data_IF_747678457854
#
_entry.id   IF_747678457854
#
_cell.length_a   1.000
_cell.length_b   1.000
_cell.length_c   1.000
_cell.angle_alpha   90.00
_cell.angle_beta   90.00
_cell.angle_gamma   90.00
#
_symmetry.space_group_name_H-M   'P 1'
#
loop_
_entity.id
_entity.type
_entity.pdbx_description
1 polymer ?
#
# COMPACT_ATOMS: atom_id res chain seq x y z
N UNK A 1 8.62 -24.38 -17.87
CA UNK A 1 8.69 -23.28 -17.38
C UNK A 1 8.31 -22.19 -18.39
N UNK A 2 8.08 -21.11 -17.40
CA UNK A 2 7.34 -19.67 -18.44
C UNK A 2 8.42 -18.69 -19.59
N UNK A 3 9.92 -19.40 -18.97
CA UNK A 3 11.30 -18.85 -19.87
C UNK A 3 11.38 -20.41 -21.14
N UNK A 4 11.04 -21.29 -20.95
CA UNK A 4 10.63 -22.08 -22.56
C UNK A 4 10.22 -21.63 -23.27
N UNK A 5 9.25 -20.90 -23.25
CA UNK A 5 8.07 -20.51 -24.29
C UNK A 5 8.43 -18.87 -24.40
N UNK A 6 9.91 -18.52 -24.54
CA UNK A 6 10.37 -17.35 -24.71
C UNK A 6 9.87 -15.90 -23.95
N UNK A 7 8.94 -16.42 -23.02
CA UNK A 7 8.14 -14.94 -22.61
C UNK A 7 9.22 -14.29 -20.86
N UNK A 8 9.34 -13.21 -21.22
CA UNK A 8 9.68 -12.49 -19.65
C UNK A 8 9.38 -12.91 -18.44
N UNK A 9 10.04 -13.09 -17.38
CA UNK A 9 9.20 -13.21 -16.11
C UNK A 9 9.92 -12.43 -15.00
N UNK A 10 8.83 -11.78 -14.53
CA UNK A 10 8.90 -10.32 -13.42
C UNK A 10 8.53 -11.30 -11.95
N UNK A 11 9.03 -11.09 -11.24
CA UNK A 11 8.81 -12.03 -10.14
C UNK A 11 8.37 -11.16 -8.82
N UNK A 12 7.08 -10.65 -8.70
CA UNK A 12 6.63 -9.89 -7.55
C UNK A 12 7.27 -10.56 -5.90
N UNK A 13 7.71 -9.98 -5.11
CA UNK A 13 7.35 -10.49 -3.88
C UNK A 13 6.95 -9.53 -2.78
N UNK A 14 5.89 -10.02 -2.12
CA UNK A 14 5.20 -9.10 -0.93
C UNK A 14 6.75 -9.16 0.30
N UNK A 15 6.85 -7.99 0.86
CA UNK A 15 8.16 -7.88 1.81
C UNK A 15 7.18 -7.49 3.10
N UNK A 16 7.56 -8.59 4.20
CA UNK A 16 7.02 -7.86 5.23
C UNK A 16 8.65 -8.00 6.86
N UNK A 17 8.16 -8.20 8.01
CA UNK A 17 9.06 -8.68 8.78
C UNK A 17 9.82 -9.71 9.17
N UNK A 18 8.90 -10.91 8.63
CA UNK A 18 9.44 -12.40 8.63
C UNK A 18 9.81 -12.74 7.73
N UNK A 19 10.08 -12.11 6.43
CA UNK A 19 10.74 -12.26 4.81
C UNK A 19 11.88 -11.71 4.69
N UNK A 20 11.63 -10.36 5.35
CA UNK A 20 12.64 -9.21 4.76
C UNK A 20 14.08 -9.32 4.92
N UNK A 21 14.12 -10.67 6.12
CA UNK A 21 15.72 -11.12 6.54
C UNK A 21 16.00 -11.79 5.33
N UNK A 22 15.60 -12.81 4.62
CA UNK A 22 15.73 -13.64 3.41
C UNK A 22 15.93 -13.13 2.14
N UNK A 23 15.97 -11.71 1.85
CA UNK A 23 16.29 -11.23 0.92
C UNK A 23 16.95 -11.96 -0.06
N UNK A 24 18.56 -11.74 0.13
CA UNK A 24 19.21 -12.51 -0.30
C UNK A 24 19.00 -14.09 -1.33
N UNK A 25 18.68 -14.56 -0.35
CA UNK A 25 18.09 -16.25 -0.74
C UNK A 25 16.53 -15.92 -2.14
N UNK A 26 15.86 -14.79 -1.93
CA UNK A 26 15.21 -14.49 -2.90
C UNK A 26 15.55 -14.22 -3.94
N UNK A 27 16.62 -13.05 -3.91
CA UNK A 27 17.41 -12.80 -4.91
C UNK A 27 18.33 -13.79 -5.84
N UNK A 28 18.78 -14.29 -5.22
CA UNK A 28 19.60 -15.51 -5.52
C UNK A 28 18.62 -16.64 -6.33
N UNK A 29 17.50 -16.45 -5.73
CA UNK A 29 16.20 -17.92 -6.44
C UNK A 29 15.65 -16.79 -7.34
N UNK A 30 15.80 -15.84 -7.67
CA UNK A 30 14.85 -14.68 -8.86
C UNK A 30 16.12 -14.79 -9.94
N UNK A 31 17.73 -15.20 -9.27
CA UNK A 31 18.43 -14.99 -11.03
C UNK A 31 18.75 -16.69 -11.28
N UNK A 32 18.34 -17.25 -10.18
CA UNK A 32 18.40 -18.73 -10.77
C UNK A 32 17.39 -19.21 -11.53
N UNK A 33 15.87 -18.64 -11.55
CA UNK A 33 14.85 -18.93 -11.91
C UNK A 33 15.10 -17.74 -13.57
N UNK A 34 15.95 -16.99 -14.01
CA UNK A 34 16.56 -16.20 -14.92
C UNK A 34 15.16 -15.02 -14.82
N UNK A 35 14.91 -14.54 -13.91
CA UNK A 35 13.98 -13.23 -13.87
C UNK A 35 14.76 -12.03 -14.57
N UNK A 36 13.97 -11.35 -15.79
CA UNK A 36 14.15 -9.99 -15.97
C UNK A 36 14.30 -9.08 -14.80
N UNK A 37 12.93 -9.19 -14.24
CA UNK A 37 12.43 -8.12 -13.24
C UNK A 37 12.22 -8.66 -12.07
N UNK A 38 13.12 -8.18 -11.08
CA UNK A 38 12.52 -8.43 -9.21
C UNK A 38 11.46 -7.49 -9.23
N UNK A 39 10.25 -7.82 -8.47
CA UNK A 39 9.24 -6.54 -7.72
C UNK A 39 9.83 -7.12 -6.21
N UNK A 40 10.49 -6.44 -5.11
CA UNK A 40 10.35 -6.00 -3.62
C UNK A 40 9.56 -5.39 -3.16
N UNK A 41 8.07 -5.67 -2.92
CA UNK A 41 7.01 -4.62 -2.41
C UNK A 41 6.79 -4.51 -1.11
N UNK A 42 6.99 -3.69 -0.35
CA UNK A 42 6.73 -3.77 0.80
C UNK A 42 5.45 -4.03 1.30
N UNK A 43 4.76 -4.37 1.89
CA UNK A 43 3.17 -4.74 2.80
C UNK A 43 2.52 -3.37 2.90
N UNK A 44 1.35 -2.95 2.13
CA UNK A 44 0.83 -1.69 2.40
C UNK A 44 0.30 -2.23 3.87
N UNK A 45 0.23 -1.05 4.68
CA UNK A 45 -0.48 -1.68 6.02
C UNK A 45 -1.91 -0.82 6.21
N UNK A 46 -2.76 -1.38 5.32
CA UNK A 46 -4.15 -1.15 5.16
C UNK A 46 -4.79 -2.04 4.82
N UNK A 47 -6.21 -1.90 4.49
CA UNK A 47 -7.14 -3.15 4.48
C UNK A 47 -6.66 -4.47 5.70
N UNK A 48 -6.17 -5.95 5.13
CA UNK A 48 -6.14 -6.88 6.12
C UNK A 48 -5.01 -6.78 6.79
N UNK A 49 -3.78 -6.26 6.35
CA UNK A 49 -2.92 -6.17 6.65
C UNK A 49 -2.97 -5.31 8.10
N UNK A 50 -4.18 -4.27 8.03
CA UNK A 50 -3.70 -3.49 8.90
C UNK A 50 -3.98 -4.03 10.65
N UNK A 51 -4.95 -4.83 10.58
CA UNK A 51 -5.37 -6.06 11.70
C UNK A 51 -4.33 -7.14 12.01
N UNK A 52 -3.09 -6.88 11.51
CA UNK A 52 -1.41 -7.59 11.65
C UNK A 52 -0.66 -6.45 11.85
N UNK A 53 -0.47 -5.56 11.75
CA UNK A 53 -0.01 -4.25 11.37
C UNK A 53 1.58 -4.27 12.00
N UNK A 54 1.31 -4.02 13.54
CA UNK A 54 2.69 -4.23 14.72
C UNK A 54 3.03 -5.35 14.60
N UNK A 55 2.65 -6.71 13.62
CA UNK A 55 3.53 -7.88 13.50
C UNK A 55 4.08 -8.07 12.34
N UNK A 56 3.72 -7.33 11.09
CA UNK A 56 4.52 -7.64 9.83
C UNK A 56 5.07 -6.40 9.84
N UNK A 57 5.13 -4.77 10.25
CA UNK A 57 5.99 -4.38 9.95
C UNK A 57 6.93 -4.51 9.96
N UNK A 58 8.42 -4.48 9.02
CA UNK A 58 10.06 -4.57 9.04
C UNK A 58 10.01 -3.16 10.54
N UNK A 59 11.23 -3.62 10.87
CA UNK A 59 11.94 -2.56 11.69
C UNK A 59 12.98 -1.65 10.96
N UNK A 60 13.22 -0.70 11.40
CA UNK A 60 14.16 0.30 10.52
C UNK A 60 16.00 -0.29 9.70
N UNK A 61 16.07 -1.42 11.41
CA UNK A 61 17.86 -2.33 11.02
C UNK A 61 17.21 -3.10 9.81
N UNK A 62 16.14 -4.07 9.56
CA UNK A 62 15.95 -4.91 8.40
C UNK A 62 15.56 -4.11 7.17
N UNK A 63 14.81 -3.11 7.14
CA UNK A 63 14.87 -1.92 6.13
C UNK A 63 16.29 -1.45 5.63
N UNK A 64 17.06 -1.14 6.53
CA UNK A 64 18.59 -1.04 5.99
C UNK A 64 19.30 -2.20 5.45
N UNK A 65 19.34 -2.70 6.25
CA UNK A 65 19.96 -4.21 5.83
C UNK A 65 19.03 -5.03 4.22
N UNK A 66 17.90 -4.77 4.28
CA UNK A 66 17.59 -4.98 3.05
C UNK A 66 17.81 -4.18 1.73
N UNK A 67 18.10 -3.01 2.03
CA UNK A 67 18.72 -1.52 0.93
C UNK A 67 20.19 -1.97 0.68
N UNK A 68 20.35 -2.23 1.62
CA UNK A 68 22.10 -2.93 1.57
C UNK A 68 22.41 -3.89 0.40
N UNK A 69 21.74 -5.08 0.93
CA UNK A 69 21.81 -6.50 0.18
C UNK A 69 20.91 -6.60 -1.51
N UNK A 70 20.03 -5.50 -1.45
CA UNK A 70 19.30 -4.86 -2.93
C UNK A 70 20.64 -3.90 -3.65
N UNK A 71 21.04 -3.05 -2.81
CA UNK A 71 22.42 -2.50 -3.63
C UNK A 71 23.51 -3.31 -4.25
N UNK A 72 23.99 -4.34 -3.36
CA UNK A 72 24.49 -5.89 -4.09
C UNK A 72 24.46 -6.10 -5.01
N UNK A 73 23.13 -6.82 -5.19
CA UNK A 73 22.58 -7.07 -6.06
C UNK A 73 22.64 -6.33 -7.81
N UNK A 74 22.30 -4.99 -7.39
CA UNK A 74 22.50 -4.33 -8.45
C UNK A 74 23.62 -4.07 -9.03
N UNK A 75 24.64 -3.73 -8.02
CA UNK A 75 25.68 -3.39 -8.63
C UNK A 75 26.89 -4.58 -9.69
N UNK A 76 25.74 -5.79 -9.31
CA UNK A 76 26.35 -7.40 -9.66
C UNK A 76 27.20 -7.10 -11.05
N UNK A 77 28.03 -7.07 -11.37
CA UNK A 77 28.38 -7.03 -13.17
C UNK A 77 28.14 -8.03 -14.06
N UNK A 78 27.16 -7.48 -15.23
CA UNK A 78 26.92 -8.65 -15.83
C UNK A 78 25.02 -9.33 -15.29
N UNK A 79 24.85 -9.10 -13.94
CA UNK A 79 23.18 -8.69 -13.76
C UNK A 79 22.10 -8.44 -15.21
N UNK A 80 21.63 -9.10 -15.19
CA UNK A 80 20.59 -8.68 -16.62
C UNK A 80 19.08 -8.66 -15.75
N UNK A 81 19.35 -8.60 -14.31
CA UNK A 81 18.00 -8.61 -13.18
C UNK A 81 17.76 -7.22 -12.75
N UNK A 82 16.54 -6.37 -13.28
CA UNK A 82 16.14 -5.45 -12.78
C UNK A 82 15.37 -5.47 -11.53
N UNK A 83 15.95 -4.66 -10.33
CA UNK A 83 15.77 -4.98 -8.87
C UNK A 83 14.75 -3.60 -8.78
N UNK A 84 13.73 -3.62 -8.07
CA UNK A 84 12.65 -2.93 -7.59
C UNK A 84 12.19 -3.11 -6.52
N UNK A 85 12.91 -1.98 -5.53
CA UNK A 85 13.07 -2.10 -3.88
C UNK A 85 11.84 -1.13 -3.87
N UNK A 86 10.65 -1.39 -3.21
CA UNK A 86 9.51 -0.44 -2.47
C UNK A 86 9.35 -0.13 -1.43
N UNK A 87 10.40 0.50 -0.67
CA UNK A 87 10.71 0.72 1.03
C UNK A 87 9.16 1.22 1.54
N UNK A 88 8.33 0.39 2.49
CA UNK A 88 7.64 1.06 3.32
C UNK A 88 7.56 2.61 3.92
N UNK A 89 6.12 2.80 3.42
CA UNK A 89 6.18 4.45 3.52
C UNK A 89 6.12 5.17 4.93
N UNK A 90 6.20 4.30 5.84
CA UNK A 90 5.52 4.48 7.08
C UNK A 90 7.42 5.26 7.64
N UNK A 91 8.62 5.01 6.87
CA UNK A 91 9.55 5.06 7.49
C UNK A 91 10.04 6.56 6.49
N UNK A 92 9.46 7.07 6.06
CA UNK A 92 9.53 8.03 4.76
C UNK A 92 9.06 9.54 5.80
N UNK A 93 9.33 10.60 5.08
CA UNK A 93 9.05 12.05 5.65
C UNK A 93 7.85 12.63 4.58
N UNK A 94 7.48 11.98 3.32
CA UNK A 94 6.61 12.01 2.69
C UNK A 94 5.94 11.31 2.20
N UNK A 95 4.71 11.14 1.68
CA UNK A 95 4.32 10.29 0.86
C UNK A 95 4.10 10.45 -0.31
N UNK A 96 4.33 9.10 -1.03
CA UNK A 96 4.11 9.00 -2.13
C UNK A 96 2.89 9.30 -3.23
N UNK A 97 2.72 9.74 -4.06
CA UNK A 97 2.03 10.44 -5.19
C UNK A 97 0.94 8.60 -5.18
N UNK A 98 0.13 8.57 -4.40
CA UNK A 98 -0.59 7.32 -4.33
C UNK A 98 -1.07 6.80 -6.35
N UNK A 99 -0.93 5.78 -6.69
CA UNK A 99 -1.21 4.98 -7.70
C UNK A 99 -0.79 6.64 -8.72
N UNK A 100 0.23 7.70 -8.77
CA UNK A 100 0.52 8.50 -9.85
C UNK A 100 -0.79 9.18 -9.51
N UNK A 101 -1.70 9.63 -8.39
CA UNK A 101 -2.97 10.31 -8.19
C UNK A 101 -3.78 10.16 -8.62
N UNK A 102 -5.09 10.46 -8.01
CA UNK A 102 -6.73 9.73 -7.70
C UNK A 102 -7.14 9.55 -8.89
N UNK A 103 -7.41 8.93 -9.63
CA UNK A 103 -8.03 8.77 -10.82
C UNK A 103 -6.85 9.77 -11.94
N UNK A 104 -5.92 9.70 -12.23
CA UNK A 104 -4.65 10.33 -12.49
C UNK A 104 -4.24 9.18 -14.15
N UNK A 105 -3.77 8.21 -13.44
CA UNK A 105 -3.35 7.25 -14.57
C UNK A 105 -3.85 5.69 -14.46
N UNK A 106 -4.46 5.47 -13.36
CA UNK A 106 -5.06 4.01 -13.26
C UNK A 106 -6.53 4.04 -13.11
N UNK A 107 -7.39 3.00 -13.70
CA UNK A 107 -8.27 2.60 -13.52
C UNK A 107 -8.39 1.51 -13.37
N UNK A 108 -9.24 0.77 -12.38
CA UNK A 108 -9.34 -0.86 -12.47
C UNK A 108 -11.28 -1.29 -12.18
N UNK A 109 -11.38 -1.82 -13.10
CA UNK A 109 -12.72 -2.64 -13.55
C UNK A 109 -12.80 -4.09 -12.76
N UNK A 110 -13.80 -3.94 -11.81
CA UNK A 110 -13.67 -5.90 -10.58
C UNK A 110 -14.51 -6.32 -11.97
N UNK A 111 -14.19 -7.59 -10.96
CA UNK A 111 -15.09 -8.79 -11.49
C UNK A 111 -16.70 -8.97 -11.74
N UNK A 112 -17.52 -7.79 -10.93
CA UNK A 112 -18.64 -7.46 -10.76
C UNK A 112 -19.02 -6.21 -12.04
N UNK A 113 -18.13 -5.63 -12.47
CA UNK A 113 -17.95 -4.74 -13.31
C UNK A 113 -17.80 -3.18 -12.69
N UNK A 114 -17.46 -2.95 -11.88
CA UNK A 114 -17.11 -1.91 -10.79
C UNK A 114 -16.28 -1.02 -10.98
N UNK A 115 -15.95 0.72 -11.72
CA UNK A 115 -15.02 1.17 -12.52
C UNK A 115 -14.85 1.84 -10.86
N UNK A 116 -13.16 1.49 -10.70
CA UNK A 116 -12.40 2.47 -9.45
C UNK A 116 -11.12 3.02 -9.52
N UNK A 117 -10.90 4.22 -9.26
CA UNK A 117 -9.90 5.13 -9.23
C UNK A 117 -9.14 4.83 -8.91
N UNK A 118 -8.99 3.26 -7.77
CA UNK A 118 -7.45 2.93 -7.03
C UNK A 118 -8.66 1.53 -6.41
N UNK A 119 -7.55 0.65 -6.04
CA UNK A 119 -7.85 -1.00 -5.39
C UNK A 119 -8.41 -0.77 -4.47
N UNK A 120 -7.84 -0.05 -3.33
CA UNK A 120 -9.13 0.45 -2.00
C UNK A 120 -9.82 0.64 -2.07
N UNK A 121 -10.02 1.77 -3.35
CA UNK A 121 -11.35 3.14 -3.06
C UNK A 121 -12.24 2.89 -2.40
N UNK A 122 -12.96 1.43 -2.69
CA UNK A 122 -14.36 0.90 -1.76
C UNK A 122 -14.28 1.13 -0.43
N UNK A 123 -13.11 1.45 0.46
CA UNK A 123 -13.13 1.35 1.94
C UNK A 123 -13.49 2.86 2.04
N UNK A 124 -13.65 3.59 1.17
CA UNK A 124 -14.87 5.26 1.25
C UNK A 124 -15.58 5.75 1.33
N UNK A 125 -16.05 5.94 2.44
CA UNK A 125 -17.88 5.87 2.54
C UNK A 125 -18.09 6.73 1.94
N UNK A 126 -19.96 6.86 1.34
CA UNK A 126 -20.65 7.37 0.56
C UNK A 126 -20.19 7.56 -0.94
N UNK A 127 -19.52 6.40 -1.73
CA UNK A 127 -18.66 6.49 -3.04
C UNK A 127 -19.71 6.02 -3.42
N UNK A 128 -20.15 6.67 -4.95
CA UNK A 128 -20.86 5.34 -6.03
C UNK A 128 -19.95 5.42 -7.10
N UNK A 129 -19.39 3.67 -6.95
CA UNK A 129 -18.81 3.71 -8.93
C UNK A 129 -19.94 3.68 -9.37
N UNK A 130 -19.33 3.88 -10.97
CA UNK A 130 -19.98 3.70 -12.34
C UNK A 130 -19.35 2.26 -12.30
N UNK A 131 -20.59 1.26 -12.98
CA UNK A 131 -20.36 -0.22 -13.71
C UNK A 131 -20.23 -0.05 -15.25
N UNK A 132 -19.44 -0.90 -15.70
CA UNK A 132 -19.19 -0.88 -17.04
C UNK A 132 -19.89 -1.49 -17.64
N UNK A 133 -21.55 -1.78 -17.33
CA UNK A 133 -22.70 -2.72 -17.80
C UNK A 133 -23.73 -1.40 -17.85
N UNK A 134 -23.35 -0.16 -17.36
CA UNK A 134 -24.70 0.29 -17.13
C UNK A 134 -23.49 1.88 -17.73
N UNK A 135 -22.63 2.06 -17.55
CA UNK A 135 -21.94 3.75 -18.01
C UNK A 135 -20.80 3.25 -19.19
N UNK A 136 -20.24 4.50 -20.07
CA UNK A 136 -19.08 3.61 -20.91
C UNK A 136 -17.72 3.88 -19.54
N UNK A 137 -16.41 4.20 -20.66
CA UNK A 137 -15.33 3.64 -19.55
C UNK A 137 -14.97 5.53 -20.04
N UNK A 138 -15.10 5.83 -20.43
CA UNK A 138 -14.45 7.18 -21.20
C UNK A 138 -15.54 8.31 -20.17
N UNK A 139 -17.22 8.11 -19.87
CA UNK A 139 -17.50 8.65 -18.72
C UNK A 139 -17.45 8.53 -17.54
N UNK A 140 -16.69 7.20 -17.56
CA UNK A 140 -16.47 6.66 -15.79
C UNK A 140 -14.80 7.66 -15.45
N UNK A 141 -14.33 7.84 -16.45
CA UNK A 141 -12.81 8.53 -16.56
C UNK A 141 -13.08 9.65 -16.31
N UNK A 142 -13.92 10.58 -17.33
CA UNK A 142 -13.66 12.11 -17.31
C UNK A 142 -14.77 12.76 -16.16
N UNK A 143 -15.98 12.39 -15.94
CA UNK A 143 -17.08 12.93 -15.64
C UNK A 143 -17.75 12.42 -14.36
N UNK A 144 -17.01 11.14 -13.71
CA UNK A 144 -18.03 10.38 -13.05
C UNK A 144 -17.24 11.25 -11.18
N UNK A 145 -18.51 11.40 -10.84
CA UNK A 145 -18.13 11.49 -9.37
C UNK A 145 -16.95 10.96 -8.79
N UNK A 146 -16.82 9.71 -8.58
CA UNK A 146 -16.26 8.73 -8.29
C UNK A 146 -14.61 8.90 -8.62
N UNK A 147 -14.28 9.25 -9.18
CA UNK A 147 -13.15 9.31 -10.12
C UNK A 147 -12.80 11.34 -10.28
N UNK A 148 -13.34 12.36 -10.14
CA UNK A 148 -13.13 13.45 -9.80
C UNK A 148 -13.04 13.62 -8.85
N UNK A 149 -13.91 12.84 -7.82
CA UNK A 149 -13.38 13.56 -6.09
C UNK A 149 -12.39 14.28 -5.45
N UNK A 150 -11.21 13.35 -5.78
CA UNK A 150 -9.97 13.52 -4.93
C UNK A 150 -9.19 13.95 -6.29
N UNK A 151 -8.98 14.02 -7.70
CA UNK A 151 -8.32 13.70 -8.87
C UNK A 151 -8.20 15.99 -8.74
N UNK A 152 -6.62 16.47 -9.10
CA UNK A 152 -5.87 17.53 -8.72
C UNK A 152 -6.02 18.12 -7.38
N UNK A 153 -6.50 18.96 -6.95
CA UNK A 153 -5.52 19.82 -5.57
C UNK A 153 -6.48 20.69 -5.01
N UNK A 154 -8.21 20.71 -5.62
CA UNK A 154 -8.68 22.13 -5.40
C UNK A 154 -9.55 21.24 -4.30
N UNK A 155 -9.87 20.18 -3.65
CA UNK A 155 -10.38 19.17 -2.77
C UNK A 155 -9.83 19.19 -1.75
N UNK A 156 -8.47 20.04 -1.53
CA UNK A 156 -7.46 19.58 -0.59
C UNK A 156 -7.34 20.35 0.69
N UNK A 157 -7.20 19.93 1.79
CA UNK A 157 -7.46 20.76 3.35
C UNK A 157 -5.80 21.11 3.44
N UNK A 158 -6.03 22.35 4.70
CA UNK A 158 -4.67 22.44 5.02
C UNK A 158 -4.60 21.42 6.15
N UNK A 159 -3.00 21.08 6.23
CA UNK A 159 -1.43 21.76 5.57
C UNK A 159 -1.38 21.30 3.60
N UNK A 160 -2.65 21.12 3.21
CA UNK A 160 -2.10 20.41 1.91
C UNK A 160 -2.76 21.74 1.31
N UNK A 161 -3.74 22.32 1.30
CA UNK A 161 -3.99 23.14 0.08
C UNK A 161 -3.17 24.47 -0.09
N UNK A 162 -2.09 25.12 1.02
CA UNK A 162 -1.17 26.01 1.15
C UNK A 162 -0.05 25.18 0.76
N UNK A 163 0.12 24.46 1.02
CA UNK A 163 1.71 23.21 0.77
C UNK A 163 2.65 23.39 -0.54
N UNK A 164 3.83 23.83 -0.60
CA UNK A 164 4.19 24.45 -1.63
C UNK A 164 4.59 22.39 -2.22
N UNK A 165 4.37 21.31 -1.75
CA UNK A 165 4.91 20.05 -2.08
C UNK A 165 3.68 19.80 -2.76
N UNK A 166 2.19 20.10 -2.97
CA UNK A 166 1.56 19.12 -2.94
C UNK A 166 0.88 18.84 -4.54
N UNK A 167 1.45 19.46 -5.38
CA UNK A 167 1.74 18.90 -6.93
C UNK A 167 2.49 17.50 -6.84
N UNK A 168 3.53 17.45 -6.00
CA UNK A 168 4.63 16.26 -6.07
C UNK A 168 4.08 15.15 -5.36
N UNK A 169 2.86 14.78 -4.71
CA UNK A 169 2.45 13.79 -3.51
C UNK A 169 0.80 13.60 -3.76
N UNK A 170 0.21 14.94 -4.05
CA UNK A 170 -1.29 14.96 -4.13
C UNK A 170 -1.67 14.52 -2.61
N UNK A 171 -0.90 15.15 -2.10
CA UNK A 171 -1.88 14.91 0.10
C UNK A 171 -1.03 13.06 0.41
N UNK A 172 -0.84 12.29 -0.77
CA UNK A 172 -0.76 11.17 -0.79
C UNK A 172 -2.17 10.79 -0.36
N UNK A 173 -2.49 8.59 0.40
CA UNK A 173 -2.92 8.09 -0.14
C UNK A 173 -4.27 8.11 1.03
N UNK A 174 -5.40 8.43 -0.46
CA UNK A 174 -6.84 8.89 0.71
C UNK A 174 -7.61 7.84 1.51
N UNK A 175 -7.12 6.51 0.95
CA UNK A 175 -7.28 5.42 1.62
C UNK A 175 -7.04 5.30 2.66
N UNK A 176 -5.60 5.28 2.91
CA UNK A 176 -4.94 5.49 4.04
C UNK A 176 -5.14 6.69 5.27
N UNK A 177 -5.54 7.40 4.74
CA UNK A 177 -6.00 8.78 5.47
C UNK A 177 -7.20 8.37 6.28
N UNK A 178 -8.23 7.84 5.44
CA UNK A 178 -9.29 7.52 5.55
C UNK A 178 -9.19 6.48 6.80
N UNK A 179 -8.21 5.19 6.66
CA UNK A 179 -8.57 3.89 7.48
C UNK A 179 -7.58 4.42 8.46
N UNK A 180 -6.61 5.62 8.60
CA UNK A 180 -6.08 5.83 10.00
C UNK A 180 -7.14 6.96 10.48
N UNK A 181 -7.51 7.83 10.28
CA UNK A 181 -8.09 9.22 10.90
C UNK A 181 -9.49 8.88 10.64
N UNK A 182 -10.21 8.40 9.99
CA UNK A 182 -11.53 8.60 9.18
C UNK A 182 -12.04 9.68 8.54
N UNK A 183 -11.31 10.10 8.01
CA UNK A 183 -11.36 11.52 7.12
C UNK A 183 -10.13 11.60 5.84
N UNK A 184 -11.06 11.23 4.88
CA UNK A 184 -10.30 10.92 3.51
C UNK A 184 -9.25 12.52 2.90
N UNK A 185 -9.70 13.12 3.60
CA UNK A 185 -9.56 14.73 2.62
C UNK A 185 -8.29 15.36 3.30
N UNK A 186 -7.84 14.57 4.94
CA UNK A 186 -6.60 15.34 5.72
C UNK A 186 -5.13 14.84 4.47
N UNK A 187 -4.45 15.21 4.96
CA UNK A 187 -2.87 15.40 4.74
C UNK A 187 -2.65 14.20 5.07
N UNK A 188 -1.80 12.55 4.74
CA UNK A 188 -1.62 11.74 4.57
C UNK A 188 -0.91 11.14 6.08
N UNK A 189 -1.09 11.19 6.80
CA UNK A 189 -0.47 10.66 8.28
C UNK A 189 1.13 10.16 8.16
N UNK A 190 1.24 10.16 6.67
CA UNK A 190 2.43 9.78 6.49
C UNK A 190 3.51 10.59 6.47
N UNK A 191 2.88 12.11 5.77
CA UNK A 191 3.82 13.07 5.56
C UNK A 191 4.16 13.69 7.48
N UNK A 192 4.88 14.48 7.54
CA UNK A 192 5.54 15.05 8.78
C UNK A 192 5.00 16.57 9.25
N UNK A 193 4.35 17.05 8.07
CA UNK A 193 3.57 18.17 8.30
C UNK A 193 1.77 17.78 8.49
N UNK A 194 0.96 16.26 8.81
CA UNK A 194 0.09 15.85 8.77
C UNK A 194 -0.29 16.15 10.44
N UNK A 195 -1.22 16.67 10.71
CA UNK A 195 -1.35 16.56 12.69
C UNK A 195 -1.81 15.53 13.01
N UNK A 196 -1.79 14.42 11.77
CA UNK A 196 -2.00 12.82 12.66
C UNK A 196 -0.58 11.91 12.53
N UNK A 197 0.24 12.46 12.15
CA UNK A 197 1.83 12.09 12.26
C UNK A 197 1.66 11.19 13.57
N UNK A 198 1.67 11.39 14.53
CA UNK A 198 1.69 10.40 15.74
C UNK A 198 1.28 8.99 15.29
N UNK A 199 0.22 8.79 14.74
CA UNK A 199 -0.31 7.56 14.18
C UNK A 199 0.59 6.50 13.54
N UNK A 200 1.52 7.42 12.72
CA UNK A 200 2.70 6.23 12.01
C UNK A 200 4.18 6.34 13.24
N UNK A 201 4.16 7.64 13.88
CA UNK A 201 5.07 6.87 14.91
C UNK A 201 4.65 6.28 16.13
N UNK A 202 3.44 6.49 16.33
CA UNK A 202 2.86 4.96 17.04
C UNK A 202 2.85 3.72 16.91
N UNK A 203 2.44 3.63 15.67
CA UNK A 203 2.92 1.97 14.74
C UNK A 203 4.40 1.18 14.60
N UNK A 204 5.17 2.42 14.43
CA UNK A 204 6.55 1.99 14.51
C UNK A 204 6.74 1.66 16.10
N UNK A 205 6.09 2.24 16.89
CA UNK A 205 6.81 2.08 18.50
C UNK A 205 5.76 0.87 18.77
N UNK A 206 4.96 0.16 18.19
CA UNK A 206 3.87 -0.92 18.31
C UNK A 206 4.70 -2.08 17.98
N UNK A 207 5.12 -1.69 16.53
CA UNK A 207 5.97 -2.61 15.80
C UNK A 207 7.36 -2.87 16.71
N UNK A 208 8.05 -2.02 17.32
CA UNK A 208 9.40 -2.46 18.08
C UNK A 208 8.39 -3.17 19.64
N UNK A 209 7.55 -3.35 19.82
CA UNK A 209 6.85 -4.17 20.93
C UNK A 209 7.00 -5.00 20.76
N UNK A 210 7.83 -6.18 21.28
CA UNK A 210 8.23 -7.97 21.21
C UNK A 210 6.90 -8.39 21.78
N UNK A 211 5.95 -7.71 22.75
CA UNK A 211 4.59 -8.71 23.30
C UNK A 211 3.48 -9.07 22.16
N UNK A 212 3.76 -7.73 21.60
CA UNK A 212 2.93 -7.38 20.51
C UNK A 212 3.07 -8.15 19.28
N UNK A 213 4.23 -8.52 18.97
CA UNK A 213 5.09 -8.99 17.90
C UNK A 213 4.93 -10.20 17.98
N UNK A 214 5.00 -10.81 19.19
CA UNK A 214 4.61 -12.43 19.96
C UNK A 214 2.97 -12.43 19.35
N UNK A 215 2.06 -12.32 18.85
CA UNK A 215 0.38 -12.33 18.92
C UNK A 215 0.48 -12.84 18.08
N UNK A 216 -0.25 -14.28 17.82
CA UNK A 216 -0.22 -14.46 16.40
C UNK A 216 -1.11 -14.24 15.63
N UNK A 217 -0.75 -13.82 14.12
CA UNK A 217 -0.96 -13.72 12.67
C UNK A 217 -2.24 -14.21 12.71
N UNK A 218 -3.81 -13.07 11.98
CA UNK A 218 -4.49 -13.30 11.96
C UNK A 218 -4.55 -13.38 10.29
N UNK A 219 -4.79 -14.78 10.11
CA UNK A 219 -4.87 -14.91 8.13
C UNK A 219 -6.47 -14.49 7.53
N UNK A 220 -5.61 -14.42 6.76
CA UNK A 220 -7.07 -13.92 5.41
C UNK A 220 -7.77 -15.26 5.13
N UNK A 221 -9.12 -15.14 5.91
CA UNK A 221 -9.77 -16.78 5.35
C UNK A 221 -11.36 -16.23 5.50
N UNK A 222 -12.25 -16.52 5.49
CA UNK A 222 -13.99 -16.92 5.20
C UNK A 222 -14.13 -16.88 6.88
N UNK A 223 -13.14 -17.44 7.49
CA UNK A 223 -13.79 -17.77 8.79
C UNK A 223 -13.38 -16.68 9.74
N UNK A 224 -12.26 -15.87 9.57
CA UNK A 224 -11.52 -14.87 9.99
C UNK A 224 -12.06 -13.17 9.45
N UNK A 225 -12.53 -13.60 8.89
CA UNK A 225 -13.19 -12.21 7.75
C UNK A 225 -14.64 -12.19 8.76
N UNK A 226 -15.42 -13.29 8.41
CA UNK A 226 -17.00 -13.72 9.21
C UNK A 226 -16.65 -13.05 10.22
N UNK A 227 -16.05 -13.82 11.24
CA UNK A 227 -15.17 -13.20 12.84
C UNK A 227 -15.41 -11.06 12.60
N UNK A 228 -14.61 -10.75 11.93
CA UNK A 228 -14.26 -9.55 11.97
C UNK A 228 -15.53 -8.69 11.51
N UNK A 229 -16.50 -8.90 10.88
CA UNK A 229 -17.52 -8.75 10.03
C UNK A 229 -19.00 -8.57 11.44
N UNK A 230 -18.53 -9.69 12.00
CA UNK A 230 -19.90 -10.20 13.40
C UNK A 230 -19.16 -9.55 14.78
N UNK A 231 -17.76 -8.43 14.32
CA UNK A 231 -17.26 -7.78 15.85
C UNK A 231 -16.78 -8.79 16.76
N UNK A 232 -16.51 -10.10 16.39
CA UNK A 232 -15.66 -10.85 17.58
C UNK A 232 -13.78 -10.37 17.30
N UNK A 233 -13.55 -9.78 16.60
CA UNK A 233 -12.13 -9.02 16.89
C UNK A 233 -12.15 -7.64 16.74
N UNK A 234 -12.89 -6.42 17.52
CA UNK A 234 -12.79 -5.38 17.87
C UNK A 234 -11.59 -5.03 18.04
N UNK A 235 -10.83 -5.92 19.58
CA UNK A 235 -9.77 -5.17 20.29
C UNK A 235 -8.73 -4.91 19.20
N UNK A 236 -8.45 -5.64 17.97
CA UNK A 236 -7.69 -5.40 17.05
C UNK A 236 -8.11 -4.47 15.79
N UNK A 237 -9.77 -4.44 15.54
CA UNK A 237 -10.54 -3.67 14.66
C UNK A 237 -11.05 -2.06 14.95
N UNK A 238 -11.04 -2.18 16.83
CA UNK A 238 -11.99 -0.70 16.97
C UNK A 238 -11.25 0.36 16.36
N UNK A 239 -10.28 0.91 16.62
CA UNK A 239 -9.64 1.47 16.26
C UNK A 239 -8.99 1.86 14.43
N UNK A 240 -10.12 1.31 13.55
CA UNK A 240 -10.26 1.23 12.22
C UNK A 240 -11.49 1.75 12.03
N UNK A 241 -11.39 2.69 10.79
CA UNK A 241 -12.53 4.02 10.55
C UNK A 241 -13.21 2.79 9.48
N UNK A 242 -12.55 1.75 8.49
CA UNK A 242 -13.31 0.62 7.99
C UNK A 242 -12.37 -0.39 8.53
N UNK A 243 -13.77 -1.37 7.85
CA UNK A 243 -13.39 -2.79 7.91
C UNK A 243 -12.40 -3.40 7.15
N UNK A 244 -11.64 -4.32 7.03
CA UNK A 244 -10.23 -4.66 6.59
C UNK A 244 -11.00 -5.94 5.58
#
# INVERSE_FOLDING_TARGET
MIKDHGYPMVLNVVIHRYNIGHLKEILEMADALGAEYVELANTQYYGWSLVNRSQLMPTREQIEEAERITNEFREKAGSKMKIFFVVPDYFSDRPKKCMNGWGEVFMIVTANGDVLPCHSARVLPNMQFPNVKDTDLGWSWKESPAFNKYRGDDWMKEPCRSCSEKANDLGGCRCQSFLLTGDAEVADPVCTKSPHHHLIEQAIIDAQNPVIAAQPIVFRNDKNSKKIIAGELNERTEQFHALP
#
